data_IF_616180527358
#
_entry.id   IF_616180527358
#
_cell.length_a   1.000
_cell.length_b   1.000
_cell.length_c   1.000
_cell.angle_alpha   90.00
_cell.angle_beta   90.00
_cell.angle_gamma   90.00
#
_symmetry.space_group_name_H-M   'P 1'
#
loop_
_entity.id
_entity.type
_entity.pdbx_description
1 polymer ?
#
# COMPACT_ATOMS: atom_id res chain seq x y z
N UNK A 1 -10.82 15.02 1.52
CA UNK A 1 -9.25 14.94 1.32
C UNK A 1 -9.02 16.64 1.75
N UNK A 2 -7.76 16.61 2.97
CA UNK A 2 -6.76 17.91 3.90
C UNK A 2 -6.37 18.96 2.29
N UNK A 3 -6.09 17.94 1.20
CA UNK A 3 -5.14 18.12 0.16
C UNK A 3 -6.15 18.12 -1.33
N UNK A 4 -6.53 19.41 -1.81
CA UNK A 4 -7.11 19.63 -3.10
C UNK A 4 -7.06 19.17 -4.16
N UNK A 5 -5.33 18.92 -3.89
CA UNK A 5 -4.59 18.77 -5.46
C UNK A 5 -4.01 16.65 -5.06
N UNK A 6 -4.39 16.45 -4.24
CA UNK A 6 -4.72 14.74 -3.57
C UNK A 6 -5.30 13.98 -4.95
N UNK A 7 -4.56 13.46 -5.54
CA UNK A 7 -5.04 12.01 -7.01
C UNK A 7 -5.95 11.22 -5.81
N UNK A 8 -5.61 10.41 -4.55
CA UNK A 8 -6.41 9.92 -4.16
C UNK A 8 -7.55 10.64 -3.18
N UNK A 9 -8.75 9.97 -3.24
CA UNK A 9 -10.40 10.03 -3.42
C UNK A 9 -10.38 8.74 -2.05
N UNK A 10 -11.62 8.83 -1.40
CA UNK A 10 -12.33 7.58 -0.47
C UNK A 10 -13.49 7.76 -0.54
N UNK A 11 -14.30 8.27 -1.52
CA UNK A 11 -15.46 8.13 -1.39
C UNK A 11 -16.04 8.04 -2.91
N UNK A 12 -16.83 7.46 -3.80
CA UNK A 12 -17.82 7.97 -5.02
C UNK A 12 -18.31 8.41 -4.95
N UNK A 13 -19.23 9.11 -5.54
CA UNK A 13 -20.15 10.28 -6.34
C UNK A 13 -21.63 9.68 -5.72
N UNK A 14 -21.90 8.05 -6.04
CA UNK A 14 -23.04 7.37 -5.76
C UNK A 14 -22.71 6.87 -4.21
N UNK A 15 -21.47 6.84 -3.80
CA UNK A 15 -21.60 6.53 -2.18
C UNK A 15 -22.15 7.82 -1.10
N UNK A 16 -22.22 9.02 -1.77
CA UNK A 16 -21.90 10.14 -1.03
C UNK A 16 -23.41 10.48 0.32
N UNK A 17 -24.17 9.58 -0.34
CA UNK A 17 -25.26 9.90 0.65
C UNK A 17 -25.20 8.20 1.71
N UNK A 18 -24.64 7.66 1.87
CA UNK A 18 -24.26 6.53 3.00
C UNK A 18 -23.01 7.24 3.41
N UNK A 19 -22.00 8.00 2.73
CA UNK A 19 -20.59 8.37 3.74
C UNK A 19 -21.21 10.07 4.04
N UNK A 20 -22.40 10.22 3.61
CA UNK A 20 -22.56 11.64 4.03
C UNK A 20 -23.38 11.51 5.69
N UNK A 21 -24.08 10.19 5.73
CA UNK A 21 -24.91 9.69 7.03
C UNK A 21 -23.39 9.53 8.05
N UNK A 22 -23.12 8.26 7.57
CA UNK A 22 -21.73 8.15 8.31
C UNK A 22 -20.72 8.84 8.90
N UNK A 23 -20.84 10.39 8.40
CA UNK A 23 -20.10 11.23 8.95
C UNK A 23 -20.99 12.02 9.73
N UNK A 24 -22.38 12.23 9.83
CA UNK A 24 -22.96 12.87 10.55
C UNK A 24 -22.21 13.20 12.18
N UNK A 25 -22.14 14.35 12.73
CA UNK A 25 -21.14 14.99 13.35
C UNK A 25 -19.80 15.04 13.84
N UNK A 26 -19.31 14.27 12.47
CA UNK A 26 -17.88 13.99 12.29
C UNK A 26 -17.29 15.36 12.39
N UNK A 27 -16.20 15.72 12.87
CA UNK A 27 -15.43 17.11 12.53
C UNK A 27 -14.87 16.67 10.98
N UNK A 28 -14.86 18.30 10.59
CA UNK A 28 -14.73 18.15 9.06
C UNK A 28 -13.40 17.71 8.35
N UNK A 29 -13.03 17.30 7.64
CA UNK A 29 -12.12 16.72 7.02
C UNK A 29 -10.58 15.14 7.79
N UNK A 30 -11.90 15.33 9.42
CA UNK A 30 -10.55 14.51 10.19
C UNK A 30 -10.82 13.08 9.56
N UNK A 31 -9.78 12.15 9.91
CA UNK A 31 -9.44 10.62 10.03
C UNK A 31 -10.15 10.69 11.43
N UNK A 32 -10.62 8.86 11.73
CA UNK A 32 -11.44 8.90 12.90
C UNK A 32 -9.73 8.09 13.51
N UNK A 33 -9.59 8.09 14.76
CA UNK A 33 -8.94 7.28 15.34
C UNK A 33 -8.26 5.66 14.54
N UNK A 34 -9.60 5.16 14.62
CA UNK A 34 -9.56 3.62 14.54
C UNK A 34 -8.40 3.73 13.08
N UNK A 35 -9.01 4.55 11.99
CA UNK A 35 -8.54 5.00 10.29
C UNK A 35 -6.57 5.43 10.53
N UNK A 36 -6.43 6.19 11.44
CA UNK A 36 -5.20 6.16 11.78
C UNK A 36 -4.09 5.39 12.63
N UNK A 37 -5.39 4.28 13.48
CA UNK A 37 -4.09 3.01 14.19
C UNK A 37 -4.33 2.56 12.53
N UNK A 38 -5.03 2.22 11.82
CA UNK A 38 -5.00 1.00 10.31
C UNK A 38 -3.85 1.81 9.64
N UNK A 39 -3.68 2.69 9.46
CA UNK A 39 -3.05 3.84 8.47
C UNK A 39 -1.34 3.52 8.89
N UNK A 40 -1.38 3.75 10.30
CA UNK A 40 0.28 3.34 10.73
C UNK A 40 0.55 1.44 11.24
N UNK A 41 -0.63 0.77 11.08
CA UNK A 41 -0.26 -0.67 11.27
C UNK A 41 -0.04 -0.84 9.55
N UNK A 42 -0.70 -0.47 8.61
CA UNK A 42 0.13 -0.69 6.93
C UNK A 42 1.19 0.01 6.92
N UNK A 43 1.17 0.95 6.97
CA UNK A 43 3.01 1.46 7.12
C UNK A 43 3.93 0.67 7.89
N UNK A 44 3.69 -0.36 8.65
CA UNK A 44 4.56 -1.03 10.07
C UNK A 44 4.32 -1.93 8.95
N UNK A 45 3.73 -3.06 8.93
CA UNK A 45 3.49 -4.31 8.17
C UNK A 45 4.36 -3.84 6.38
N UNK A 46 4.05 -3.05 5.50
CA UNK A 46 4.79 -3.17 4.44
C UNK A 46 6.27 -2.66 4.82
N UNK A 47 6.32 -2.00 5.49
CA UNK A 47 8.02 -1.54 5.32
C UNK A 47 9.10 -2.45 6.28
N UNK A 48 8.40 -3.65 7.12
CA UNK A 48 8.90 -4.68 7.59
C UNK A 48 8.87 -5.74 6.69
N UNK A 49 7.90 -5.78 6.02
CA UNK A 49 7.69 -7.13 5.45
C UNK A 49 8.16 -7.19 3.88
N UNK A 50 8.26 -6.29 3.27
CA UNK A 50 9.16 -5.49 2.23
C UNK A 50 10.55 -5.93 2.44
N UNK A 51 10.97 -5.51 3.17
CA UNK A 51 12.68 -5.26 3.40
C UNK A 51 12.88 -7.04 4.21
N UNK A 52 11.89 -7.46 4.30
CA UNK A 52 12.44 -9.18 4.98
C UNK A 52 11.93 -10.17 3.17
N UNK A 53 10.82 -9.76 2.62
CA UNK A 53 11.09 -10.81 1.47
C UNK A 53 11.77 -9.86 0.44
N UNK A 54 12.82 -8.85 0.53
CA UNK A 54 13.48 -8.18 -0.43
C UNK A 54 15.06 -9.31 -0.13
N UNK A 55 14.99 -9.42 1.15
CA UNK A 55 16.48 -10.46 1.94
C UNK A 55 15.80 -11.40 1.58
N UNK A 56 14.66 -12.12 1.48
CA UNK A 56 14.77 -13.31 1.46
C UNK A 56 14.72 -13.59 -0.36
N UNK A 57 14.65 -13.07 -1.01
CA UNK A 57 14.50 -13.41 -2.42
C UNK A 57 15.88 -12.73 -2.82
N UNK A 58 16.87 -12.37 -2.22
CA UNK A 58 18.05 -11.91 -2.35
C UNK A 58 18.31 -10.57 -3.47
N UNK A 59 17.27 -9.56 -3.23
CA UNK A 59 17.17 -8.12 -4.21
C UNK A 59 17.84 -7.64 -3.37
N UNK A 60 18.09 -7.46 -1.54
CA UNK A 60 19.20 -6.53 -0.69
C UNK A 60 19.56 -7.50 -0.21
N UNK A 61 20.99 -6.74 -0.60
CA UNK A 61 22.31 -7.30 0.69
C UNK A 61 22.07 -6.38 1.84
N UNK A 62 21.76 -6.91 3.34
CA UNK A 62 22.08 -6.16 4.36
C UNK A 62 23.80 -4.90 4.52
N UNK A 63 24.23 -5.50 3.78
CA UNK A 63 25.74 -4.78 3.99
C UNK A 63 25.64 -3.51 2.78
N UNK A 64 24.88 -3.32 1.59
CA UNK A 64 24.42 -2.07 0.98
C UNK A 64 23.97 -1.11 1.63
N UNK A 65 23.16 -1.69 3.22
CA UNK A 65 23.08 -1.01 3.87
C UNK A 65 23.96 0.68 4.55
N UNK A 66 25.43 -0.28 4.71
CA UNK A 66 26.75 0.45 5.48
C UNK A 66 27.20 1.43 4.04
N UNK A 67 27.10 1.08 2.72
CA UNK A 67 27.92 1.73 1.70
C UNK A 67 27.05 3.43 1.33
N UNK A 68 27.59 4.38 1.47
CA UNK A 68 27.42 5.77 1.71
C UNK A 68 26.88 6.23 0.31
N UNK A 69 26.99 5.47 -1.24
CA UNK A 69 26.55 5.81 -2.27
C UNK A 69 25.15 5.26 -2.15
N UNK A 70 24.56 4.21 -1.71
CA UNK A 70 23.37 3.61 -1.51
C UNK A 70 22.87 3.98 -0.48
N UNK A 71 22.68 4.66 0.48
CA UNK A 71 22.64 5.52 1.41
C UNK A 71 21.71 6.69 0.94
N UNK A 72 22.89 7.33 0.24
CA UNK A 72 22.62 8.70 -0.20
C UNK A 72 21.14 8.47 -1.34
N UNK A 73 21.12 7.54 -2.40
CA UNK A 73 19.89 7.25 -2.79
C UNK A 73 19.15 6.79 -1.90
N UNK A 74 18.87 5.93 -0.97
CA UNK A 74 17.80 5.80 0.05
C UNK A 74 17.15 6.97 0.16
N UNK A 75 18.41 7.73 0.65
CA UNK A 75 17.77 9.06 1.65
C UNK A 75 17.25 9.90 0.68
N UNK A 76 17.35 9.92 -0.52
CA UNK A 76 16.53 10.66 -1.54
C UNK A 76 15.37 10.33 -1.76
N UNK A 77 15.18 8.99 -1.72
CA UNK A 77 13.75 8.55 -1.74
C UNK A 77 12.91 8.42 -0.71
N UNK A 78 13.56 8.37 0.42
CA UNK A 78 12.67 8.43 1.73
C UNK A 78 12.22 10.38 1.77
N UNK A 79 13.39 10.83 1.67
CA UNK A 79 13.21 12.40 1.85
C UNK A 79 12.08 12.83 0.56
N UNK A 80 11.75 12.39 -0.30
CA UNK A 80 10.68 12.57 -1.65
C UNK A 80 9.78 12.16 -0.94
N UNK A 81 9.87 10.63 -1.08
CA UNK A 81 8.10 9.68 -1.08
C UNK A 81 7.68 9.71 0.67
N UNK A 82 8.70 9.72 1.71
CA UNK A 82 7.97 8.55 2.52
C UNK A 82 8.23 9.98 3.99
N UNK A 83 9.11 10.49 4.16
CA UNK A 83 9.44 11.65 5.16
C UNK A 83 10.00 13.30 4.23
N UNK A 84 8.96 13.39 3.61
CA UNK A 84 8.98 15.04 3.00
C UNK A 84 9.16 15.82 4.14
N UNK A 85 10.93 16.76 3.56
CA UNK A 85 10.80 17.74 4.93
C UNK A 85 12.13 16.73 5.80
N UNK A 86 12.59 15.95 6.06
CA UNK A 86 13.16 15.06 6.80
C UNK A 86 14.26 15.92 5.97
N UNK A 87 15.41 15.77 6.75
CA UNK A 87 17.44 16.03 6.14
C UNK A 87 18.04 14.95 6.16
N UNK A 88 19.65 14.71 5.16
CA UNK A 88 20.07 13.31 5.12
C UNK A 88 20.69 13.15 6.50
N UNK A 89 20.66 13.93 7.36
CA UNK A 89 21.42 13.50 9.00
C UNK A 89 20.72 13.04 9.55
N UNK A 90 18.79 13.42 9.62
CA UNK A 90 17.96 12.72 10.21
C UNK A 90 17.56 11.04 9.80
N UNK A 91 17.74 10.92 8.42
CA UNK A 91 17.35 9.55 7.90
C UNK A 91 18.72 8.82 8.03
N UNK A 92 19.65 9.56 7.94
CA UNK A 92 20.94 8.55 8.20
C UNK A 92 20.87 8.09 9.96
N UNK A 93 20.68 9.09 11.02
CA UNK A 93 20.75 8.57 12.38
C UNK A 93 19.24 7.38 12.40
N UNK A 94 18.43 7.92 11.50
CA UNK A 94 17.36 6.50 11.47
C UNK A 94 17.48 5.32 11.27
N UNK A 95 18.47 5.11 10.19
CA UNK A 95 18.94 3.88 9.38
C UNK A 95 19.99 3.67 10.84
N UNK A 96 21.06 4.52 11.14
CA UNK A 96 21.70 4.07 11.77
C UNK A 96 21.61 3.25 13.15
N UNK A 97 20.50 3.87 14.09
CA UNK A 97 19.81 3.21 14.93
C UNK A 97 19.19 2.24 14.60
N UNK A 98 18.94 1.57 13.74
CA UNK A 98 18.46 0.49 13.14
C UNK A 98 19.34 -0.96 13.34
N UNK A 99 20.60 -0.10 12.43
CA UNK A 99 21.60 -1.35 11.70
C UNK A 99 22.42 -1.76 13.36
N UNK A 100 22.24 -0.47 14.71
CA UNK A 100 22.72 -0.88 15.47
C UNK A 100 22.38 -1.60 16.59
N UNK A 101 20.93 -2.46 15.88
CA UNK A 101 20.07 -3.39 16.71
C UNK A 101 20.85 -4.79 16.73
N UNK A 102 20.91 -5.20 18.11
CA UNK A 102 21.62 -7.00 17.93
C UNK A 102 20.76 -7.55 17.41
N UNK A 103 19.50 -7.28 17.35
CA UNK A 103 18.37 -8.36 16.18
C UNK A 103 18.62 -7.83 15.10
N UNK A 104 19.37 -6.88 14.40
CA UNK A 104 19.48 -6.34 13.10
C UNK A 104 19.85 -7.39 12.14
N UNK A 105 19.61 -8.30 10.94
CA UNK A 105 20.36 -9.34 10.05
C UNK A 105 21.81 -8.56 9.38
N UNK A 106 22.49 -8.80 10.08
CA UNK A 106 24.12 -8.07 9.31
C UNK A 106 24.62 -8.85 8.75
N UNK A 107 23.57 -9.97 7.79
CA UNK A 107 24.06 -10.45 6.87
C UNK A 107 22.53 -12.03 6.60
N UNK A 108 22.70 -11.97 5.71
CA UNK A 108 21.81 -13.03 5.03
C UNK A 108 22.42 -14.25 3.87
N UNK A 109 22.34 -15.69 4.42
CA UNK A 109 23.08 -16.61 3.13
C UNK A 109 21.85 -17.52 3.27
N UNK A 110 20.90 -17.34 3.23
CA UNK A 110 19.95 -18.11 3.26
C UNK A 110 19.54 -19.56 4.03
N UNK A 111 20.77 -19.46 5.26
CA UNK A 111 20.80 -20.86 6.23
C UNK A 111 19.29 -20.46 6.86
N UNK A 112 19.13 -21.90 7.55
CA UNK A 112 17.81 -21.89 8.30
C UNK A 112 18.35 -20.81 9.81
N UNK A 113 19.54 -20.55 10.28
CA UNK A 113 19.70 -19.64 11.09
C UNK A 113 19.76 -17.98 10.82
N UNK A 114 20.33 -17.63 9.24
CA UNK A 114 19.78 -16.37 8.86
C UNK A 114 18.19 -15.97 9.15
N UNK A 115 17.06 -17.24 8.32
CA UNK A 115 16.15 -17.30 8.14
C UNK A 115 15.34 -16.63 9.52
N UNK A 116 15.58 -17.64 10.70
CA UNK A 116 15.29 -17.50 11.84
C UNK A 116 15.28 -16.36 12.32
N UNK A 117 16.64 -15.79 12.26
CA UNK A 117 17.22 -14.00 12.81
C UNK A 117 16.18 -13.35 12.11
N UNK A 118 16.31 -13.09 10.49
CA UNK A 118 15.34 -12.64 9.79
C UNK A 118 14.00 -12.54 10.67
N UNK A 119 13.28 -13.18 10.27
CA UNK A 119 12.16 -13.63 11.46
C UNK A 119 11.90 -13.04 12.90
N UNK A 120 13.15 -13.34 13.68
CA UNK A 120 13.23 -12.30 14.47
C UNK A 120 13.19 -10.81 14.35
N UNK A 121 13.60 -10.34 13.79
CA UNK A 121 14.26 -9.13 13.21
C UNK A 121 12.90 -8.53 12.71
N UNK A 122 12.19 -9.34 12.34
CA UNK A 122 10.62 -8.36 11.40
C UNK A 122 9.87 -8.44 12.41
N UNK A 123 10.15 -9.03 13.38
CA UNK A 123 9.38 -9.07 14.93
C UNK A 123 9.53 -8.19 15.74
N UNK A 124 10.83 -7.94 16.24
CA UNK A 124 11.09 -6.77 16.87
C UNK A 124 10.84 -5.33 16.17
N UNK A 125 11.08 -5.30 15.01
CA UNK A 125 10.43 -4.14 14.14
C UNK A 125 9.20 -3.61 14.02
N UNK A 126 7.98 -4.83 14.07
CA UNK A 126 6.89 -4.53 14.57
C UNK A 126 6.58 -4.38 15.80
N UNK A 127 6.82 -4.96 16.70
CA UNK A 127 7.04 -3.95 18.32
C UNK A 127 7.03 -2.99 18.58
N UNK A 128 8.48 -3.18 17.91
CA UNK A 128 8.96 -1.50 18.20
C UNK A 128 7.99 -0.47 18.24
N UNK A 129 7.50 -0.44 16.56
CA UNK A 129 6.61 0.34 15.86
C UNK A 129 5.28 0.77 16.48
N UNK A 130 4.98 -0.34 17.03
CA UNK A 130 3.61 -0.34 17.45
C UNK A 130 3.18 -0.19 19.22
N UNK A 131 4.84 -0.27 19.32
CA UNK A 131 4.66 0.18 21.05
C UNK A 131 5.09 1.19 21.25
N UNK A 132 5.73 1.94 20.28
CA UNK A 132 6.27 3.52 20.23
C UNK A 132 4.79 4.30 20.60
N UNK A 133 4.21 3.96 19.16
CA UNK A 133 2.77 4.54 18.86
C UNK A 133 1.95 4.30 19.62
N UNK A 134 1.96 3.31 20.38
CA UNK A 134 1.26 2.97 21.74
C UNK A 134 1.30 3.99 23.11
N UNK A 135 2.98 4.08 23.04
CA UNK A 135 3.09 4.74 24.54
C UNK A 135 3.20 5.91 24.27
N UNK A 136 3.36 6.89 23.28
CA UNK A 136 3.22 8.08 22.84
C UNK A 136 1.56 8.63 22.86
N UNK A 137 0.76 7.66 22.54
CA UNK A 137 -0.59 8.08 22.53
C UNK A 137 -1.19 8.55 23.69
N UNK A 138 -0.98 6.99 24.57
CA UNK A 138 -0.99 7.31 25.82
C UNK A 138 -0.79 7.81 26.79
N UNK A 139 0.50 8.05 26.56
CA UNK A 139 0.95 9.33 26.81
C UNK A 139 0.13 10.53 27.33
N UNK A 140 -0.19 11.02 25.78
CA UNK A 140 -1.23 11.96 25.08
C UNK A 140 -2.28 11.97 25.70
N UNK A 141 -2.83 10.94 25.41
CA UNK A 141 -4.54 10.79 25.96
C UNK A 141 -5.22 9.94 27.22
N UNK A 142 -3.92 9.01 27.75
CA UNK A 142 -4.31 8.42 28.63
C UNK A 142 -4.79 6.91 28.90
N UNK A 143 -5.22 6.43 29.69
CA UNK A 143 -5.54 4.89 29.43
C UNK A 143 -7.00 4.80 28.72
N UNK A 144 -8.09 6.06 28.78
CA UNK A 144 -9.28 5.78 28.65
C UNK A 144 -9.81 5.18 27.86
N UNK A 145 -11.06 5.07 26.70
CA UNK A 145 -11.31 4.63 25.49
C UNK A 145 -10.95 5.46 24.28
N UNK A 146 -10.11 5.65 23.95
CA UNK A 146 -9.41 5.97 22.57
C UNK A 146 -10.42 5.65 21.16
N UNK A 147 -11.31 6.52 21.12
CA UNK A 147 -12.46 5.90 19.86
C UNK A 147 -12.63 7.09 19.24
N UNK A 148 -13.31 7.06 17.77
CA UNK A 148 -13.79 7.86 16.54
C UNK A 148 -12.45 9.67 16.84
N UNK A 149 -13.11 10.52 16.89
CA UNK A 149 -12.44 11.74 17.31
C UNK A 149 -12.57 12.06 18.84
N UNK A 150 -12.13 11.02 19.56
CA UNK A 150 -12.31 11.52 20.81
C UNK A 150 -10.31 11.27 21.28
N UNK A 151 -9.87 11.01 20.34
CA UNK A 151 -7.76 10.62 20.43
C UNK A 151 -7.47 11.38 19.13
N UNK A 152 -6.19 11.23 18.62
CA UNK A 152 -5.61 11.15 17.47
C UNK A 152 -4.14 10.33 17.51
N UNK A 153 -4.09 9.27 16.98
CA UNK A 153 -2.73 8.52 17.02
C UNK A 153 -1.24 9.60 16.82
N UNK A 154 -0.10 9.40 18.53
CA UNK A 154 0.68 9.97 18.13
C UNK A 154 1.89 9.04 18.08
N UNK A 155 2.57 8.80 16.72
CA UNK A 155 3.79 8.47 16.12
C UNK A 155 4.75 9.17 16.67
N UNK A 156 5.67 8.77 17.37
CA UNK A 156 7.44 9.63 17.63
C UNK A 156 7.75 10.10 16.26
N UNK A 157 8.26 11.21 15.99
CA UNK A 157 9.40 11.27 14.98
C UNK A 157 10.47 10.41 14.21
N UNK A 158 11.17 9.86 15.35
CA UNK A 158 12.18 8.87 15.34
C UNK A 158 11.60 7.57 14.86
N UNK A 159 10.43 6.82 15.12
CA UNK A 159 9.52 6.05 14.56
C UNK A 159 9.23 6.01 13.37
N UNK A 160 8.69 7.19 13.36
CA UNK A 160 8.38 7.73 11.36
C UNK A 160 9.16 7.68 11.10
N UNK A 161 10.86 7.89 11.23
CA UNK A 161 11.90 8.32 10.45
C UNK A 161 12.14 6.61 10.29
N UNK A 162 12.41 6.02 11.29
CA UNK A 162 12.96 4.54 10.85
C UNK A 162 11.82 4.16 10.07
N UNK A 163 10.63 4.08 9.80
CA UNK A 163 9.80 3.30 8.85
C UNK A 163 9.71 4.04 7.72
N UNK A 164 10.13 5.21 7.67
CA UNK A 164 10.09 5.48 6.06
C UNK A 164 11.63 5.26 5.13
N UNK A 165 12.56 5.17 6.32
CA UNK A 165 13.61 4.74 5.78
C UNK A 165 13.59 3.13 4.92
N UNK A 166 13.02 2.35 6.19
CA UNK A 166 12.64 1.12 5.35
C UNK A 166 11.90 1.30 4.53
N UNK A 167 10.45 1.87 4.31
CA UNK A 167 9.75 2.09 2.99
C UNK A 167 10.81 2.52 2.10
N UNK A 168 11.60 3.45 2.15
CA UNK A 168 12.84 3.60 0.92
C UNK A 168 13.57 2.98 0.34
N UNK A 169 14.72 1.81 1.08
CA UNK A 169 14.71 0.41 1.28
C UNK A 169 13.99 -0.69 0.21
N UNK A 170 13.01 -0.55 0.46
CA UNK A 170 11.96 -1.43 0.05
C UNK A 170 11.72 -1.04 -1.00
N UNK A 171 11.53 0.61 -1.71
CA UNK A 171 10.90 1.03 -2.44
C UNK A 171 11.85 0.74 -3.89
N UNK A 172 13.40 0.89 -3.17
CA UNK A 172 14.63 1.15 -4.18
C UNK A 172 14.90 -0.28 -4.43
N UNK A 173 14.80 -1.38 -4.16
CA UNK A 173 15.58 -2.65 -4.01
C UNK A 173 14.47 -4.03 -4.39
N UNK A 174 13.02 -3.63 -3.81
CA UNK A 174 12.27 -4.46 -3.95
C UNK A 174 11.13 -4.13 -5.48
N UNK A 175 10.94 -2.45 -5.30
CA UNK A 175 9.63 -2.19 -5.85
C UNK A 175 10.04 -1.44 -7.48
N UNK A 176 11.41 -1.11 -7.55
CA UNK A 176 11.54 -0.28 -8.56
C UNK A 176 12.52 -1.40 -9.25
N UNK A 177 12.25 -2.43 -9.62
CA UNK A 177 13.25 -3.13 -10.31
C UNK A 177 12.50 -3.32 -11.28
N UNK A 178 13.30 -3.23 -12.32
CA UNK A 178 13.27 -3.27 -14.32
C UNK A 178 12.24 -4.48 -14.39
N UNK A 179 12.59 -5.66 -13.71
CA UNK A 179 11.58 -6.51 -14.40
C UNK A 179 9.92 -6.52 -13.75
N UNK A 180 9.59 -5.92 -12.69
CA UNK A 180 8.88 -5.51 -11.57
C UNK A 180 7.50 -4.55 -12.11
N UNK A 181 8.73 -3.43 -12.60
CA UNK A 181 8.12 -1.81 -13.68
C UNK A 181 7.52 -2.48 -14.99
N UNK A 182 8.07 -3.79 -15.99
CA UNK A 182 7.88 -4.35 -16.98
C UNK A 182 6.67 -5.32 -16.51
N UNK A 183 6.73 -6.20 -15.73
CA UNK A 183 4.88 -6.55 -15.29
C UNK A 183 3.76 -5.81 -14.97
N UNK A 184 3.88 -4.28 -14.14
CA UNK A 184 3.59 -3.96 -14.11
C UNK A 184 2.57 -2.95 -15.61
N UNK A 185 3.66 -2.51 -16.17
CA UNK A 185 3.15 -2.25 -17.64
C UNK A 185 2.56 -3.02 -18.29
N UNK A 186 2.85 -4.22 -18.27
CA UNK A 186 2.04 -5.46 -19.24
C UNK A 186 1.01 -5.66 -18.38
N UNK A 187 0.98 -5.55 -16.80
CA UNK A 187 -0.66 -5.98 -16.39
C UNK A 187 -1.20 -4.50 -16.39
N UNK A 188 -1.18 -3.44 -16.82
CA UNK A 188 -1.87 -2.11 -16.84
C UNK A 188 -2.55 -2.16 -18.16
N UNK A 189 -2.01 -3.05 -19.10
CA UNK A 189 -2.15 -3.36 -20.71
C UNK A 189 -3.78 -4.27 -20.50
N UNK A 190 -3.10 -5.47 -20.29
CA UNK A 190 -4.13 -6.60 -19.74
C UNK A 190 -5.38 -5.55 -19.30
N UNK A 191 -5.25 -5.04 -18.02
CA UNK A 191 -6.78 -4.43 -17.52
C UNK A 191 -7.53 -3.55 -18.20
N UNK A 192 -6.51 -2.47 -19.10
CA UNK A 192 -7.06 -1.48 -20.31
C UNK A 192 -7.99 -2.44 -21.51
N UNK A 193 -6.88 -3.60 -22.43
CA UNK A 193 -7.64 -4.22 -23.00
C UNK A 193 -9.05 -5.08 -21.99
N UNK A 194 -9.01 -5.31 -20.87
CA UNK A 194 -10.22 -6.30 -20.45
C UNK A 194 -11.52 -5.26 -20.44
N UNK A 195 -11.05 -3.85 -19.61
CA UNK A 195 -12.32 -3.26 -19.96
C UNK A 195 -12.95 -2.67 -21.09
N UNK A 196 -11.96 -2.33 -21.92
CA UNK A 196 -12.14 -2.17 -23.56
C UNK A 196 -13.64 -3.61 -23.76
N UNK A 197 -13.12 -4.72 -23.69
CA UNK A 197 -13.50 -5.74 -24.29
C UNK A 197 -14.99 -6.17 -23.44
N UNK A 198 -15.16 -5.85 -22.14
CA UNK A 198 -15.94 -5.92 -21.30
C UNK A 198 -17.24 -5.30 -22.12
N UNK A 199 -16.69 -3.67 -22.13
CA UNK A 199 -18.14 -2.88 -22.38
C UNK A 199 -18.37 -3.11 -23.54
N UNK A 200 -17.64 -3.68 -24.72
CA UNK A 200 -17.74 -3.81 -25.96
C UNK A 200 -18.63 -4.92 -26.49
N UNK A 201 -18.71 -6.33 -25.47
CA UNK A 201 -19.09 -7.42 -25.43
C UNK A 201 -20.54 -7.46 -24.50
N UNK A 202 -20.89 -6.63 -23.34
CA UNK A 202 -21.56 -6.46 -22.41
C UNK A 202 -22.85 -7.03 -23.17
N UNK A 203 -23.76 -7.61 -22.59
CA UNK A 203 -23.72 -8.19 -21.20
C UNK A 203 -22.51 -9.51 -21.08
N UNK A 204 -22.49 -10.35 -21.90
CA UNK A 204 -21.39 -11.32 -22.19
C UNK A 204 -20.26 -11.08 -21.59
N UNK A 205 -19.57 -12.16 -20.85
CA UNK A 205 -18.52 -11.83 -19.73
C UNK A 205 -18.50 -11.43 -18.37
N UNK A 206 -19.47 -10.66 -18.40
CA UNK A 206 -19.85 -10.01 -16.75
C UNK A 206 -20.25 -11.10 -16.21
N UNK A 207 -20.39 -10.74 -14.51
CA UNK A 207 -20.73 -12.17 -13.96
C UNK A 207 -21.94 -11.84 -13.48
N UNK A 208 -23.05 -12.46 -13.06
CA UNK A 208 -24.71 -12.23 -13.09
C UNK A 208 -25.23 -11.20 -12.73
N UNK A 209 -24.36 -10.49 -11.66
CA UNK A 209 -24.21 -9.96 -10.56
C UNK A 209 -24.42 -8.58 -11.45
N UNK A 210 -23.24 -8.14 -11.97
CA UNK A 210 -23.17 -7.34 -12.91
C UNK A 210 -23.76 -6.88 -13.94
N UNK A 211 -24.27 -8.18 -14.58
CA UNK A 211 -25.18 -7.79 -15.97
C UNK A 211 -26.63 -7.02 -15.24
N UNK A 212 -27.60 -7.45 -14.36
CA UNK A 212 -28.61 -6.72 -14.01
C UNK A 212 -28.21 -5.20 -13.94
N UNK A 213 -27.06 -5.03 -12.86
CA UNK A 213 -26.52 -3.55 -13.00
C UNK A 213 -26.00 -2.63 -14.76
N UNK A 214 -25.58 -3.61 -15.66
CA UNK A 214 -25.18 -3.16 -16.58
C UNK A 214 -26.46 -3.08 -17.48
N UNK A 215 -27.66 -3.66 -17.68
CA UNK A 215 -28.38 -3.95 -18.31
C UNK A 215 -30.03 -2.10 -17.54
N UNK A 216 -29.79 -2.05 -16.20
CA UNK A 216 -30.39 -1.22 -15.76
C UNK A 216 -29.73 0.36 -16.46
N UNK A 217 -28.09 -0.11 -16.28
CA UNK A 217 -27.53 1.79 -16.90
C UNK A 217 -27.62 1.83 -18.55
N UNK A 218 -27.65 0.69 -19.02
CA UNK A 218 -28.09 0.38 -20.71
C UNK A 218 -29.67 1.24 -20.59
N UNK A 219 -30.52 0.76 -20.30
CA UNK A 219 -31.64 1.42 -20.24
C UNK A 219 -31.64 2.76 -20.12
N UNK A 220 -31.36 2.94 -19.10
CA UNK A 220 -31.09 4.33 -18.38
C UNK A 220 -29.90 5.44 -19.64
N UNK A 221 -29.39 4.76 -20.53
CA UNK A 221 -28.44 5.43 -21.83
C UNK A 221 -27.46 6.16 -20.77
N UNK A 222 -26.96 5.40 -19.72
CA UNK A 222 -25.78 6.35 -18.26
C UNK A 222 -24.20 5.33 -18.53
N UNK A 223 -23.44 6.13 -19.65
CA UNK A 223 -22.38 5.65 -19.82
C UNK A 223 -20.97 5.66 -18.71
N UNK A 224 -21.84 6.53 -17.64
CA UNK A 224 -20.79 6.32 -16.44
C UNK A 224 -21.02 5.08 -15.97
N UNK A 225 -22.39 4.87 -15.68
CA UNK A 225 -22.70 3.59 -14.75
C UNK A 225 -22.72 2.63 -15.53
N UNK A 226 -22.58 2.41 -16.59
CA UNK A 226 -22.15 1.58 -17.33
C UNK A 226 -20.46 0.94 -17.46
N UNK A 227 -19.52 2.39 -16.95
CA UNK A 227 -18.47 2.02 -17.20
C UNK A 227 -17.69 1.74 -15.58
N UNK A 228 -18.70 2.37 -14.44
CA UNK A 228 -18.78 1.62 -13.24
C UNK A 228 -18.87 0.04 -12.85
N UNK A 229 -19.67 -0.19 -13.81
CA UNK A 229 -19.98 -1.81 -13.64
C UNK A 229 -19.09 -2.70 -13.87
N UNK A 230 -18.07 -2.09 -15.25
CA UNK A 230 -17.52 -2.81 -15.97
C UNK A 230 -16.25 -2.57 -14.66
N UNK A 231 -15.93 -1.68 -13.94
CA UNK A 231 -14.59 -1.10 -13.15
C UNK A 231 -15.40 -2.53 -11.90
N UNK A 232 -16.32 -2.52 -11.22
CA UNK A 232 -16.28 -2.89 -10.23
C UNK A 232 -16.37 -4.55 -10.34
N UNK A 233 -17.13 -5.24 -11.78
CA UNK A 233 -16.43 -6.44 -12.03
C UNK A 233 -15.19 -6.65 -12.19
N UNK A 234 -14.20 -5.64 -12.38
CA UNK A 234 -12.57 -5.73 -12.87
C UNK A 234 -11.95 -6.03 -11.64
N UNK A 235 -12.12 -5.22 -10.64
CA UNK A 235 -11.83 -4.84 -9.49
C UNK A 235 -11.97 -6.23 -8.15
N UNK A 236 -13.05 -7.13 -8.84
CA UNK A 236 -13.61 -8.19 -8.29
C UNK A 236 -12.68 -8.93 -7.99
N UNK A 237 -11.72 -9.43 -9.57
CA UNK A 237 -11.55 -10.28 -10.29
C UNK A 237 -10.35 -10.32 -9.44
N UNK A 238 -9.52 -11.71 -9.02
CA UNK A 238 -7.72 -11.73 -8.68
C UNK A 238 -7.01 -11.83 -10.04
N UNK A 239 -5.59 -11.72 -10.08
CA UNK A 239 -4.68 -11.68 -11.12
C UNK A 239 -4.98 -12.84 -11.53
N UNK A 240 -5.17 -14.13 -11.52
CA UNK A 240 -5.50 -15.03 -12.51
C UNK A 240 -6.96 -15.41 -12.77
N UNK A 241 -7.96 -14.74 -12.43
CA UNK A 241 -8.92 -14.96 -13.18
C UNK A 241 -9.14 -13.74 -14.01
N UNK A 242 -8.53 -12.90 -14.06
CA UNK A 242 -8.33 -11.25 -14.82
C UNK A 242 -7.55 -12.00 -16.05
N UNK A 243 -6.78 -12.46 -15.93
CA UNK A 243 -5.70 -13.00 -17.33
C UNK A 243 -6.45 -14.04 -18.07
N UNK A 244 -7.30 -14.76 -17.00
CA UNK A 244 -8.01 -15.76 -17.96
C UNK A 244 -9.10 -14.92 -18.48
N UNK A 245 -10.13 -14.32 -18.21
CA UNK A 245 -10.79 -13.45 -18.81
C UNK A 245 -10.70 -12.82 -19.41
N UNK A 246 -9.62 -11.88 -19.70
CA UNK A 246 -8.80 -11.14 -20.86
C UNK A 246 -8.71 -11.97 -21.82
N UNK A 247 -8.51 -13.19 -21.51
CA UNK A 247 -7.59 -14.04 -22.47
C UNK A 247 -9.09 -14.70 -23.26
N UNK A 248 -10.04 -14.63 -22.48
CA UNK A 248 -11.16 -15.45 -23.68
C UNK A 248 -11.84 -14.11 -24.27
N UNK A 249 -11.82 -12.70 -24.02
CA UNK A 249 -12.59 -11.76 -24.17
C UNK A 249 -12.01 -11.11 -25.46
N UNK A 250 -10.26 -11.52 -25.60
CA UNK A 250 -9.88 -10.80 -26.82
C UNK A 250 -9.22 -11.46 -27.55
N UNK A 251 -9.34 -13.15 -27.69
CA UNK A 251 -9.19 -14.19 -28.46
C UNK A 251 -10.28 -13.88 -29.53
N UNK A 252 -9.77 -13.31 -31.42
CA UNK A 252 -10.50 -13.06 -32.50
C UNK A 252 -11.44 -14.67 -32.02
N UNK A 253 -12.31 -14.36 -32.69
CA UNK A 253 -13.45 -15.64 -33.16
C UNK A 253 -12.53 -16.60 -34.18
N UNK A 254 -12.07 -17.72 -34.15
CA UNK A 254 -11.65 -18.64 -35.09
C UNK A 254 -9.76 -18.65 -35.14
N UNK A 255 -9.18 -18.33 -34.19
CA UNK A 255 -7.88 -18.71 -34.02
C UNK A 255 -7.82 -19.83 -33.17
N UNK A 256 -7.06 -20.74 -33.65
CA UNK A 256 -7.11 -21.87 -33.38
C UNK A 256 -6.58 -22.09 -31.89
#
# INVERSE_FOLDING_TARGET
>A
PTDPTSPKFGVYADDLPVFAWFRQGAPAAARSFEAQVMDWSDDVAYSVHDVEDGLHAGHLDPNLLLADAERAEIFAVAARRYAPGAGPAELAAALDRLLDQEWWPHGYDGSALAQARLKDATSQLIGRFCTAAEAATRAAYGTGRLTRYGASLVVPEESRLECAVLKAVADRYVMQRPDQEALRADQRVVLAELAEALLRRAPDGLDPQFRSLFDEADAAADDTARMRVVIDQIAALTDASARSLHARLTRAPGAP
#
